data_IF_367709276635
#
_entry.id   IF_367709276635
#
_cell.length_a   1.000
_cell.length_b   1.000
_cell.length_c   1.000
_cell.angle_alpha   90.00
_cell.angle_beta   90.00
_cell.angle_gamma   90.00
#
_symmetry.space_group_name_H-M   'P 1'
#
loop_
_entity.id
_entity.type
_entity.pdbx_description
1 polymer ?
#
# COMPACT_ATOMS: atom_id res chain seq x y z
N UNK A 1 -0.27 7.70 -7.95
CA UNK A 1 -1.19 8.28 -9.29
C UNK A 1 -1.89 7.61 -10.04
N UNK A 2 -1.47 5.92 -10.22
CA UNK A 2 -2.77 5.65 -11.55
C UNK A 2 -3.89 5.15 -10.15
N UNK A 3 -3.12 4.67 -9.07
CA UNK A 3 -4.54 3.91 -8.23
C UNK A 3 -5.86 4.69 -7.71
N UNK A 4 -5.40 6.11 -7.19
CA UNK A 4 -6.93 6.85 -7.28
C UNK A 4 -7.51 7.04 -8.69
N UNK A 5 -6.50 7.61 -9.76
CA UNK A 5 -7.39 7.68 -10.75
C UNK A 5 -8.50 6.66 -11.51
N UNK A 6 -8.25 5.19 -10.87
CA UNK A 6 -8.43 3.86 -11.31
C UNK A 6 -9.58 3.76 -10.11
N UNK A 7 -9.61 4.53 -9.05
CA UNK A 7 -10.40 4.01 -8.17
C UNK A 7 -11.67 5.10 -8.43
N UNK A 8 -11.34 6.12 -8.30
CA UNK A 8 -12.39 7.70 -8.91
C UNK A 8 -13.64 6.94 -9.52
N UNK A 9 -12.91 6.50 -11.03
CA UNK A 9 -13.13 5.81 -12.20
C UNK A 9 -14.21 4.67 -11.66
N UNK A 10 -13.53 4.18 -10.74
CA UNK A 10 -14.57 2.46 -10.85
C UNK A 10 -15.77 2.98 -10.03
N UNK A 11 -15.75 3.90 -9.01
CA UNK A 11 -16.66 3.85 -8.41
C UNK A 11 -17.68 4.76 -8.99
N UNK A 12 -17.33 5.93 -9.73
CA UNK A 12 -18.54 6.12 -10.87
C UNK A 12 -19.07 4.90 -11.89
N UNK A 13 -18.44 4.33 -12.42
CA UNK A 13 -18.33 2.92 -13.00
C UNK A 13 -19.15 2.19 -12.61
N UNK A 14 -18.90 1.37 -11.08
CA UNK A 14 -20.19 0.90 -10.48
C UNK A 14 -21.44 1.29 -9.69
N UNK A 15 -21.34 2.78 -9.78
CA UNK A 15 -22.31 3.48 -9.36
C UNK A 15 -23.74 3.26 -10.79
N UNK A 16 -22.77 3.57 -11.62
CA UNK A 16 -24.20 3.57 -13.46
C UNK A 16 -24.41 1.61 -13.05
N UNK A 17 -23.62 1.11 -12.82
CA UNK A 17 -24.17 -0.27 -13.24
C UNK A 17 -25.24 -0.73 -12.11
N UNK A 18 -24.64 -0.37 -10.78
CA UNK A 18 -25.70 -0.17 -9.81
C UNK A 18 -27.39 0.33 -10.01
N UNK A 19 -27.17 1.34 -11.06
CA UNK A 19 -28.47 1.76 -11.30
C UNK A 19 -29.46 2.00 -12.55
N UNK A 20 -28.77 0.26 -13.24
CA UNK A 20 -29.47 -0.44 -14.25
C UNK A 20 -28.65 0.16 -15.69
N UNK A 21 -27.58 0.56 -15.53
CA UNK A 21 -27.20 0.50 -16.50
C UNK A 21 -25.92 -0.05 -17.03
N UNK A 22 -25.94 -0.86 -18.20
CA UNK A 22 -24.68 -1.86 -18.87
C UNK A 22 -23.44 -1.22 -18.38
N UNK A 23 -22.67 -1.95 -18.52
CA UNK A 23 -21.41 -1.90 -18.52
C UNK A 23 -21.04 -0.89 -19.78
N UNK A 24 -21.51 -1.60 -21.22
CA UNK A 24 -21.28 -0.70 -22.39
C UNK A 24 -21.11 0.99 -22.20
N UNK A 25 -22.58 0.98 -21.63
CA UNK A 25 -23.30 2.44 -21.26
C UNK A 25 -22.66 3.78 -20.00
N UNK A 26 -21.99 2.02 -18.91
CA UNK A 26 -21.73 3.08 -17.68
C UNK A 26 -20.30 3.16 -18.53
N UNK A 27 -19.42 2.88 -19.39
CA UNK A 27 -18.27 2.85 -20.20
C UNK A 27 -17.40 4.17 -21.04
N UNK A 28 -19.06 4.17 -21.76
CA UNK A 28 -19.60 4.84 -22.82
C UNK A 28 -19.69 6.70 -21.97
N UNK A 29 -20.29 6.67 -20.40
CA UNK A 29 -20.80 7.96 -20.16
C UNK A 29 -19.60 8.31 -19.29
N UNK A 30 -18.78 7.66 -18.84
CA UNK A 30 -17.33 8.07 -18.52
C UNK A 30 -16.29 8.60 -19.40
N UNK A 31 -16.60 8.09 -20.72
CA UNK A 31 -15.05 8.35 -21.43
C UNK A 31 -15.06 9.68 -21.97
N UNK A 32 -13.75 10.28 -21.92
CA UNK A 32 -13.89 11.32 -21.90
C UNK A 32 -13.42 12.40 -20.14
N UNK A 33 -14.22 11.85 -19.53
CA UNK A 33 -14.59 12.47 -18.15
C UNK A 33 -13.32 13.06 -17.80
N UNK A 34 -13.58 14.23 -17.26
CA UNK A 34 -12.26 14.72 -15.92
C UNK A 34 -12.48 14.21 -14.41
N UNK A 35 -12.05 14.42 -13.68
CA UNK A 35 -12.41 13.91 -11.89
C UNK A 35 -13.20 15.16 -11.25
N UNK A 36 -13.15 16.45 -12.07
CA UNK A 36 -14.44 16.92 -11.26
C UNK A 36 -15.83 16.55 -11.98
N UNK A 37 -16.08 15.81 -13.25
CA UNK A 37 -17.06 15.68 -14.16
C UNK A 37 -17.83 14.21 -12.79
N UNK A 38 -16.30 13.01 -13.01
CA UNK A 38 -16.89 12.15 -11.61
C UNK A 38 -17.02 12.51 -10.88
N UNK A 39 -17.09 13.46 -9.73
CA UNK A 39 -17.06 14.40 -8.58
C UNK A 39 -18.72 14.60 -8.55
N UNK A 40 -19.42 15.82 -9.74
CA UNK A 40 -20.28 15.79 -9.73
C UNK A 40 -21.10 14.72 -9.85
N UNK A 41 -21.15 14.08 -11.57
CA UNK A 41 -22.01 12.45 -11.16
C UNK A 41 -21.88 12.00 -9.74
N UNK A 42 -21.31 11.72 -9.17
CA UNK A 42 -21.36 10.58 -7.65
C UNK A 42 -21.88 11.49 -7.02
N UNK A 43 -21.91 13.56 -6.78
CA UNK A 43 -22.91 14.09 -5.99
C UNK A 43 -23.89 14.34 -6.73
N UNK A 44 -24.39 14.52 -7.92
CA UNK A 44 -25.50 15.07 -8.70
C UNK A 44 -26.83 12.95 -8.41
N UNK A 45 -26.35 12.44 -9.13
CA UNK A 45 -27.30 11.70 -9.42
C UNK A 45 -26.84 10.35 -7.92
N UNK A 46 -26.23 10.16 -7.27
CA UNK A 46 -26.12 9.04 -6.18
C UNK A 46 -26.04 9.75 -4.98
N UNK A 47 -25.55 11.41 -4.57
CA UNK A 47 -25.48 11.81 -3.47
C UNK A 47 -24.59 11.27 -2.39
N UNK A 48 -23.59 10.65 -3.38
CA UNK A 48 -22.25 10.09 -3.25
C UNK A 48 -20.78 11.36 -3.07
N UNK A 49 -20.08 11.51 -1.99
CA UNK A 49 -18.88 12.14 -2.41
C UNK A 49 -17.94 11.28 -2.15
N UNK A 50 -17.10 11.25 -2.75
CA UNK A 50 -15.96 10.49 -3.10
C UNK A 50 -14.99 10.95 -1.51
N UNK A 51 -14.97 11.74 -1.06
CA UNK A 51 -13.80 12.20 -0.32
C UNK A 51 -14.61 11.97 1.34
N UNK A 52 -15.35 11.18 1.02
CA UNK A 52 -16.33 10.52 2.36
C UNK A 52 -15.69 9.06 2.43
N UNK A 53 -15.33 8.53 1.18
CA UNK A 53 -14.52 7.23 1.39
C UNK A 53 -13.92 6.75 1.60
N UNK A 54 -13.39 5.75 2.92
CA UNK A 54 -12.99 5.43 3.75
C UNK A 54 -11.33 5.19 2.79
N UNK A 55 -10.49 6.03 3.84
CA UNK A 55 -8.95 6.39 3.18
C UNK A 55 -8.39 5.21 2.68
N UNK A 56 -8.47 3.96 3.09
CA UNK A 56 -7.67 2.72 2.64
C UNK A 56 -8.37 2.29 1.02
N UNK A 57 -9.76 2.87 0.18
CA UNK A 57 -9.91 2.84 -0.99
C UNK A 57 -9.15 4.16 -1.95
N UNK A 58 -9.49 4.88 -1.14
CA UNK A 58 -8.49 5.97 -2.11
C UNK A 58 -6.99 5.81 -2.07
N UNK A 59 -6.22 6.00 -0.98
CA UNK A 59 -5.19 6.17 -0.64
C UNK A 59 -4.13 5.09 -0.65
N UNK A 60 -4.88 3.62 -0.69
CA UNK A 60 -4.32 2.50 -0.42
C UNK A 60 -4.05 2.28 0.67
N UNK A 61 -3.29 1.17 1.40
CA UNK A 61 -2.05 1.17 2.40
C UNK A 61 -1.05 0.82 2.22
N UNK A 62 -0.28 1.57 3.38
CA UNK A 62 1.09 1.73 3.79
C UNK A 62 1.40 0.74 4.75
N UNK A 63 2.05 -0.04 4.71
CA UNK A 63 2.30 -0.98 5.99
C UNK A 63 4.17 -0.76 5.93
N UNK A 64 4.90 -0.52 7.53
CA UNK A 64 6.13 0.24 7.55
C UNK A 64 6.14 -0.26 9.25
N UNK A 65 7.55 -0.28 9.83
CA UNK A 65 8.02 -0.46 11.42
C UNK A 65 7.98 0.89 12.11
N UNK A 66 6.39 0.97 12.34
CA UNK A 66 6.51 2.46 13.24
C UNK A 66 7.21 2.51 14.54
N UNK A 67 7.43 4.11 15.08
CA UNK A 67 7.66 3.99 16.77
C UNK A 67 6.84 4.08 17.46
N UNK A 68 6.51 2.82 18.31
CA UNK A 68 4.97 2.67 18.97
C UNK A 68 5.55 2.85 20.53
N UNK A 69 5.21 3.26 21.45
CA UNK A 69 4.87 3.60 22.65
C UNK A 69 4.23 2.71 23.48
N UNK A 70 5.05 1.59 23.92
CA UNK A 70 4.39 0.40 24.83
C UNK A 70 4.90 0.40 26.14
N UNK A 71 3.51 0.29 27.07
CA UNK A 71 3.88 0.43 28.46
C UNK A 71 4.62 -1.02 28.96
N UNK A 72 5.65 -0.92 29.78
CA UNK A 72 6.31 -2.19 29.91
C UNK A 72 6.03 -2.73 31.12
N UNK A 73 5.95 -1.88 31.99
CA UNK A 73 5.69 -2.15 33.40
C UNK A 73 5.56 -1.37 34.07
N UNK A 74 4.55 -0.88 35.30
CA UNK A 74 4.17 -0.06 36.27
C UNK A 74 5.38 0.01 37.54
N UNK A 75 6.08 1.33 37.73
CA UNK A 75 7.09 1.61 38.78
C UNK A 75 6.45 1.46 40.37
N UNK A 76 6.67 1.41 41.41
CA UNK A 76 6.54 0.92 42.50
C UNK A 76 5.22 2.29 42.73
N UNK A 77 5.19 3.60 42.14
CA UNK A 77 4.44 4.49 42.34
C UNK A 77 3.31 4.17 41.97
N UNK A 78 3.21 3.46 40.86
CA UNK A 78 1.93 3.49 39.88
C UNK A 78 1.88 3.79 38.72
N UNK A 79 3.00 4.52 38.34
CA UNK A 79 3.29 5.01 36.82
C UNK A 79 3.62 4.21 36.00
N UNK A 80 2.89 4.27 34.66
CA UNK A 80 3.89 3.66 33.45
C UNK A 80 4.93 3.79 33.09
N UNK A 81 5.78 2.81 33.45
CA UNK A 81 6.97 3.00 32.18
C UNK A 81 6.84 2.29 30.41
N UNK A 82 7.18 3.77 29.85
CA UNK A 82 7.08 3.29 28.92
C UNK A 82 7.92 3.20 27.62
N UNK A 83 8.46 2.64 27.48
CA UNK A 83 9.21 2.27 26.02
C UNK A 83 9.10 2.32 24.41
N UNK A 84 9.54 2.22 23.90
CA UNK A 84 9.50 3.02 22.32
C UNK A 84 10.09 1.88 21.70
N UNK A 85 8.88 1.28 20.68
CA UNK A 85 9.62 -0.27 19.89
C UNK A 85 8.96 0.03 18.86
N UNK A 86 9.79 -0.47 17.80
CA UNK A 86 9.48 -0.87 15.98
C UNK A 86 8.42 -1.70 15.94
N UNK A 87 6.95 -1.56 15.70
CA UNK A 87 5.61 -2.19 15.30
C UNK A 87 5.66 -1.81 14.27
N UNK A 88 5.38 -3.03 13.53
CA UNK A 88 4.69 -3.14 12.23
C UNK A 88 3.04 -2.40 12.44
N UNK A 89 2.78 -1.09 11.81
CA UNK A 89 1.94 -0.58 11.34
C UNK A 89 1.07 -0.63 9.68
N UNK A 90 -0.01 -0.70 10.46
CA UNK A 90 -0.63 -0.32 8.35
C UNK A 90 -1.04 1.13 8.89
N UNK A 91 -1.08 1.78 7.72
CA UNK A 91 -1.69 3.45 7.37
C UNK A 91 -2.63 3.87 6.14
N UNK A 92 -3.40 4.34 6.48
CA UNK A 92 -3.93 4.70 4.89
C UNK A 92 -3.50 6.14 4.62
N UNK A 93 -2.45 6.07 4.73
CA UNK A 93 -1.73 7.80 4.42
C UNK A 93 -1.75 8.03 2.85
N UNK A 94 -1.64 9.85 2.75
CA UNK A 94 -1.04 10.22 1.39
C UNK A 94 0.65 10.25 1.46
N UNK A 95 1.45 9.20 0.96
CA UNK A 95 2.69 8.79 0.45
C UNK A 95 3.71 9.14 -0.43
N UNK A 96 2.73 10.06 -1.13
CA UNK A 96 3.01 10.65 -2.44
C UNK A 96 3.39 12.54 -1.92
N UNK A 97 2.92 12.44 -0.91
CA UNK A 97 2.89 14.50 0.01
C UNK A 97 4.51 13.87 0.44
N UNK A 98 5.11 15.26 1.02
CA UNK A 98 6.40 15.32 1.91
C UNK A 98 5.79 15.10 3.27
N UNK A 99 4.65 15.30 3.54
CA UNK A 99 4.06 15.37 5.46
C UNK A 99 4.91 13.35 5.28
N UNK A 100 4.13 12.52 5.09
CA UNK A 100 4.27 11.36 5.17
C UNK A 100 5.80 10.81 6.04
N UNK A 101 7.21 11.51 5.03
CA UNK A 101 8.13 11.47 4.64
C UNK A 101 8.85 12.01 5.77
N UNK A 102 8.72 13.05 6.04
CA UNK A 102 8.92 14.26 7.08
C UNK A 102 8.56 13.68 8.31
N UNK A 103 7.25 13.09 8.46
CA UNK A 103 7.21 12.48 10.04
C UNK A 103 7.86 11.11 10.13
N UNK A 104 8.38 10.10 9.04
CA UNK A 104 8.66 8.83 9.44
C UNK A 104 10.10 8.63 8.34
N UNK A 105 11.15 9.73 8.82
CA UNK A 105 12.16 9.78 8.28
C UNK A 105 13.27 8.37 8.06
N UNK A 106 12.87 8.09 9.38
CA UNK A 106 13.43 6.82 10.01
C UNK A 106 12.93 5.65 8.88
N UNK A 107 12.03 5.89 8.36
CA UNK A 107 11.66 4.38 7.26
C UNK A 107 12.86 4.40 6.16
N UNK A 108 13.82 5.58 5.38
CA UNK A 108 14.39 5.56 5.02
C UNK A 108 15.92 6.21 5.33
N UNK A 109 16.07 6.05 6.93
CA UNK A 109 17.92 6.28 7.37
C UNK A 109 18.66 5.16 7.33
N UNK A 110 19.38 5.11 6.96
CA UNK A 110 20.40 4.20 7.00
C UNK A 110 20.81 3.79 8.41
N UNK A 111 21.11 2.85 8.62
CA UNK A 111 21.57 2.59 9.93
C UNK A 111 23.46 2.76 9.38
N UNK A 112 24.29 3.63 9.85
CA UNK A 112 25.58 4.10 9.62
C UNK A 112 26.04 2.56 9.57
N UNK A 113 26.01 2.05 8.39
CA UNK A 113 27.46 1.20 8.16
C UNK A 113 28.19 1.83 7.38
N UNK A 114 29.68 1.92 7.42
CA UNK A 114 30.58 1.77 6.72
C UNK A 114 31.28 0.99 6.29
N UNK A 115 30.86 0.89 4.79
CA UNK A 115 31.97 0.02 4.26
C UNK A 115 33.04 -0.17 3.46
N UNK A 116 33.76 -0.91 3.59
CA UNK A 116 35.40 -1.16 2.94
C UNK A 116 34.75 -1.83 1.51
N UNK A 117 34.98 -0.84 0.55
CA UNK A 117 35.00 -1.16 -0.71
C UNK A 117 36.30 -2.67 -1.28
N UNK A 118 35.09 -3.87 -1.28
CA UNK A 118 36.01 -5.04 -1.93
C UNK A 118 34.93 -6.43 -2.25
N UNK A 119 34.81 -6.26 -3.24
CA UNK A 119 35.10 -7.18 -4.40
C UNK A 119 34.45 -7.36 -5.66
N UNK A 120 34.78 -7.25 -7.10
CA UNK A 120 34.55 -7.92 -8.19
C UNK A 120 33.37 -8.49 -8.40
N UNK A 121 33.11 -7.77 -9.75
CA UNK A 121 32.07 -8.59 -10.44
C UNK A 121 32.46 -9.34 -11.23
N UNK A 122 31.66 -11.06 -10.47
CA UNK A 122 32.18 -11.71 -11.68
C UNK A 122 30.11 -12.34 -11.92
N UNK A 123 29.59 -11.78 -11.44
CA UNK A 123 28.35 -12.67 -12.18
C UNK A 123 26.93 -11.30 -12.65
N UNK A 124 26.69 -11.20 -13.47
CA UNK A 124 25.73 -10.64 -14.60
C UNK A 124 24.20 -10.50 -14.19
N UNK A 125 24.32 -11.82 -12.90
CA UNK A 125 22.69 -11.85 -12.58
C UNK A 125 22.61 -11.61 -10.93
N UNK A 126 23.13 -10.93 -10.73
CA UNK A 126 22.97 -10.09 -9.10
C UNK A 126 22.87 -8.61 -9.40
N UNK A 127 21.49 -8.28 -8.22
CA UNK A 127 21.12 -6.78 -8.78
C UNK A 127 22.12 -5.95 -7.84
N UNK A 128 22.59 -5.04 -8.73
CA UNK A 128 23.72 -4.00 -8.23
C UNK A 128 23.66 -3.61 -6.72
N UNK A 129 24.87 -3.68 -5.62
CA UNK A 129 24.91 -3.11 -4.08
C UNK A 129 24.64 -1.63 -4.31
N UNK A 130 23.99 -1.07 -3.18
CA UNK A 130 23.49 -0.32 -3.39
C UNK A 130 22.29 0.65 -3.58
N UNK A 131 21.22 -0.32 -4.01
CA UNK A 131 20.16 -0.32 -4.73
C UNK A 131 19.00 -1.05 -4.60
N UNK A 132 17.74 0.48 -4.00
CA UNK A 132 16.32 -0.23 -3.64
C UNK A 132 15.87 -1.24 -4.04
N UNK A 133 15.54 -2.41 -4.13
CA UNK A 133 14.94 -3.01 -4.68
C UNK A 133 13.26 -3.08 -4.22
N UNK A 134 12.47 -3.30 -5.47
CA UNK A 134 11.06 -2.97 -5.14
C UNK A 134 10.78 -4.30 -5.94
N UNK A 135 9.66 -4.94 -5.16
CA UNK A 135 9.00 -6.26 -5.72
C UNK A 135 8.14 -6.12 -5.33
N UNK A 136 6.84 -5.83 -6.71
CA UNK A 136 6.00 -5.99 -6.95
C UNK A 136 4.61 -7.27 -7.09
N UNK A 137 4.17 -7.77 -6.25
CA UNK A 137 2.90 -8.64 -5.98
C UNK A 137 1.58 -8.63 -6.97
N UNK A 138 1.31 -8.86 -7.67
CA UNK A 138 -0.09 -8.83 -8.41
C UNK A 138 -0.91 -9.68 -8.35
N UNK A 139 -2.02 -9.76 -7.74
CA UNK A 139 -2.84 -11.18 -8.07
C UNK A 139 -3.75 -11.50 -9.80
N UNK A 140 -3.17 -12.57 -9.72
CA UNK A 140 -3.22 -12.93 -11.52
C UNK A 140 -4.67 -13.31 -11.24
N UNK A 141 -5.51 -13.01 -12.80
CA UNK A 141 -6.74 -12.97 -13.01
C UNK A 141 -7.95 -12.59 -11.64
N UNK A 142 -7.49 -11.61 -11.18
CA UNK A 142 -8.33 -11.05 -9.75
C UNK A 142 -10.08 -10.90 -9.90
N UNK A 143 -10.13 -10.61 -11.51
CA UNK A 143 -11.68 -10.32 -11.84
C UNK A 143 -12.30 -11.64 -11.93
N UNK A 144 -12.03 -12.62 -12.29
CA UNK A 144 -12.40 -14.09 -12.20
C UNK A 144 -12.73 -14.77 -10.54
N UNK A 145 -11.63 -14.28 -9.81
CA UNK A 145 -11.48 -14.45 -7.99
C UNK A 145 -12.13 -13.51 -7.44
N UNK A 146 -12.38 -12.62 -8.10
CA UNK A 146 -13.49 -11.53 -6.99
C UNK A 146 -14.46 -12.08 -7.28
N UNK A 147 -15.55 -12.55 -8.97
CA UNK A 147 -16.43 -12.82 -8.84
C UNK A 147 -16.88 -14.06 -8.24
N UNK A 148 -15.89 -14.85 -7.94
CA UNK A 148 -16.39 -16.46 -7.49
C UNK A 148 -16.03 -16.45 -5.75
N UNK A 149 -15.97 -15.27 -5.48
CA UNK A 149 -15.56 -15.21 -3.71
C UNK A 149 -16.49 -13.70 -3.60
N UNK A 150 -17.27 -13.03 -4.62
CA UNK A 150 -18.29 -12.44 -4.64
C UNK A 150 -18.13 -10.88 -3.86
N UNK A 151 -16.89 -10.48 -3.96
CA UNK A 151 -16.30 -9.68 -3.71
C UNK A 151 -17.29 -8.27 -3.60
N UNK A 152 -17.50 -7.23 -2.95
CA UNK A 152 -18.17 -5.91 -2.86
C UNK A 152 -17.32 -5.08 -3.87
N UNK A 153 -18.31 -4.62 -4.56
CA UNK A 153 -17.81 -3.36 -5.75
C UNK A 153 -18.41 -1.89 -5.40
N UNK A 154 -17.11 -1.19 -5.81
CA UNK A 154 -16.48 -1.13 -6.19
C UNK A 154 -15.16 -1.61 -5.86
N UNK A 155 -15.25 -1.84 -4.19
CA UNK A 155 -14.13 -2.26 -3.29
C UNK A 155 -14.49 -3.17 -2.22
N UNK A 156 -13.41 -4.25 -1.78
CA UNK A 156 -14.04 -5.21 -0.43
C UNK A 156 -13.33 -5.10 0.86
N UNK A 157 -13.97 -4.35 1.72
CA UNK A 157 -13.21 -4.27 2.81
C UNK A 157 -12.61 -5.38 3.35
N UNK A 158 -12.97 -6.32 2.98
CA UNK A 158 -12.34 -8.11 3.75
C UNK A 158 -10.96 -8.16 2.91
N UNK A 159 -11.05 -8.06 1.69
CA UNK A 159 -10.76 -8.55 0.88
C UNK A 159 -8.93 -7.86 1.28
N UNK A 160 -9.35 -6.10 1.29
CA UNK A 160 -8.23 -5.55 1.29
C UNK A 160 -7.43 -5.56 2.56
N UNK A 161 -8.47 -5.98 3.57
CA UNK A 161 -7.71 -6.12 4.95
C UNK A 161 -7.09 -7.42 5.24
N UNK A 162 -7.73 -8.22 3.88
CA UNK A 162 -6.76 -9.57 3.95
C UNK A 162 -5.09 -9.57 3.67
N UNK A 163 -5.49 -8.94 2.18
CA UNK A 163 -3.89 -8.00 2.11
C UNK A 163 -2.94 -7.17 2.95
N UNK A 164 -3.60 -6.74 3.21
CA UNK A 164 -2.79 -5.88 4.67
C UNK A 164 -2.32 -6.47 5.67
N UNK A 165 -3.34 -7.77 6.22
CA UNK A 165 -2.81 -8.84 7.24
C UNK A 165 -1.25 -9.50 6.40
N UNK A 166 -1.34 -10.13 5.05
CA UNK A 166 -0.76 -10.98 4.70
C UNK A 166 0.72 -9.95 4.08
N UNK A 167 0.89 -8.52 4.07
CA UNK A 167 1.70 -7.45 3.80
C UNK A 167 2.46 -7.18 5.27
N UNK A 168 1.85 -7.29 6.27
CA UNK A 168 2.04 -7.02 7.88
C UNK A 168 2.80 -8.65 7.59
N UNK A 169 2.74 -9.60 7.68
CA UNK A 169 3.42 -10.96 8.07
C UNK A 169 4.44 -11.46 6.96
N UNK A 170 4.43 -10.86 6.03
CA UNK A 170 5.70 -10.41 4.60
C UNK A 170 6.65 -9.77 5.34
N UNK A 171 6.46 -8.17 6.18
CA UNK A 171 7.34 -7.49 6.90
C UNK A 171 7.51 -8.45 8.30
N UNK A 172 7.19 -9.31 9.11
CA UNK A 172 7.31 -9.68 10.22
C UNK A 172 8.46 -11.20 9.42
N UNK A 173 8.12 -11.86 8.47
CA UNK A 173 9.07 -12.73 7.93
C UNK A 173 10.33 -12.14 7.30
N UNK A 174 10.04 -11.11 6.64
CA UNK A 174 11.51 -10.49 5.75
C UNK A 174 11.55 -9.30 6.58
N UNK A 175 12.99 -9.27 7.37
CA UNK A 175 13.36 -7.97 8.32
C UNK A 175 13.60 -7.27 7.02
N UNK A 176 14.64 -7.36 6.03
CA UNK A 176 14.80 -6.33 5.25
C UNK A 176 13.83 -5.59 4.35
N UNK A 177 12.64 -5.91 4.40
CA UNK A 177 11.68 -4.82 3.40
C UNK A 177 11.31 -3.68 4.89
N UNK A 178 11.84 -2.92 4.34
CA UNK A 178 11.60 -1.57 5.03
C UNK A 178 10.34 -0.77 5.35
N UNK A 179 9.50 -1.28 4.33
CA UNK A 179 8.37 -0.08 3.43
C UNK A 179 7.56 -1.26 2.48
N UNK A 180 6.12 -1.12 2.18
CA UNK A 180 4.65 -1.74 1.71
C UNK A 180 4.16 -1.21 1.44
N UNK A 181 3.36 -0.85 0.53
CA UNK A 181 2.61 0.00 -0.38
C UNK A 181 2.26 -1.56 -0.98
N UNK A 182 0.43 -1.39 -0.76
CA UNK A 182 -0.88 -2.23 -1.40
C UNK A 182 -1.71 -0.58 -2.02
N UNK A 183 -2.18 -1.22 -3.41
CA UNK A 183 -3.67 -0.63 -3.50
C UNK A 183 -4.08 -1.42 -4.63
N UNK A 184 -5.68 -1.75 -4.52
CA UNK A 184 -6.54 -2.51 -5.08
C UNK A 184 -5.84 -3.96 -4.86
N UNK A 185 -5.36 -4.89 -5.87
CA UNK A 185 -4.97 -6.27 -5.76
C UNK A 185 -3.44 -6.37 -6.25
N UNK A 186 -3.02 -5.43 -5.69
CA UNK A 186 -1.58 -5.60 -5.85
C UNK A 186 -0.63 -4.75 -4.87
N UNK A 187 0.43 -5.17 -4.20
CA UNK A 187 1.47 -4.38 -3.48
C UNK A 187 2.82 -4.54 -3.99
N UNK A 188 3.25 -3.60 -3.04
CA UNK A 188 4.81 -3.18 -3.63
C UNK A 188 5.20 -3.76 -2.26
N UNK A 189 6.69 -4.23 -2.17
CA UNK A 189 7.51 -4.00 -1.08
C UNK A 189 9.20 -3.71 -1.54
N UNK A 190 9.22 -2.77 -0.99
CA UNK A 190 10.95 -2.02 -0.59
C UNK A 190 11.53 -2.60 0.31
N UNK A 191 12.82 -3.26 -0.28
CA UNK A 191 14.15 -3.80 0.48
C UNK A 191 14.89 -2.76 0.85
N UNK A 192 15.73 -2.77 1.98
CA UNK A 192 17.10 -2.03 2.41
C UNK A 192 17.78 -2.45 1.56
N UNK A 193 18.67 -0.92 0.53
CA UNK A 193 19.57 -1.38 -0.29
C UNK A 193 20.73 -1.91 -0.03
N UNK A 194 20.86 -2.22 1.32
CA UNK A 194 22.38 -3.28 1.89
C UNK A 194 21.62 -4.57 1.71
N UNK A 195 20.57 -5.49 1.20
CA UNK A 195 19.80 -6.75 1.89
C UNK A 195 20.58 -7.28 0.64
N UNK A 196 20.98 -8.65 1.43
CA UNK A 196 22.11 -9.37 0.67
C UNK A 196 20.87 -10.77 1.21
N UNK A 197 20.05 -10.61 1.20
CA UNK A 197 19.02 -11.53 0.34
C UNK A 197 18.48 -12.39 -0.36
N UNK A 198 19.08 -13.75 -0.33
CA UNK A 198 18.95 -14.70 -1.72
C UNK A 198 20.16 -14.69 -2.45
N UNK A 199 21.34 -13.80 -1.74
CA UNK A 199 22.06 -13.16 -2.69
C UNK A 199 22.09 -12.35 -3.33
N UNK A 200 21.31 -11.45 -3.60
CA UNK A 200 20.47 -10.45 -4.71
C UNK A 200 19.79 -11.22 -5.76
N UNK A 201 19.98 -12.72 -5.72
CA UNK A 201 19.59 -13.39 -7.02
C UNK A 201 18.11 -13.28 -7.21
N UNK A 202 17.61 -12.79 -8.78
CA UNK A 202 16.48 -13.10 -8.98
C UNK A 202 15.51 -13.86 -9.08
N UNK A 203 16.15 -15.14 -9.08
CA UNK A 203 15.39 -15.91 -8.69
C UNK A 203 15.40 -17.19 -7.46
#
# INVERSE_FOLDING_TARGET
LSGHINNHYNTCFWMLVKSGKTEKEAQQTLKGTFSEDKNELLSQQFQVNYEDEPAMFRKGSSVYRDKVETKVKTDDYGNPIKRIRLAITVSNLDIIGPEFWGKHQYILQEGKYRYEYVKKFDDIRRLPCCNWIVVRISACQFDKFSLIHSFDKPNDETALSLMNASASLMMEQFPDIIFGYGFSNEYSFVFQENTELYQRNER
#
